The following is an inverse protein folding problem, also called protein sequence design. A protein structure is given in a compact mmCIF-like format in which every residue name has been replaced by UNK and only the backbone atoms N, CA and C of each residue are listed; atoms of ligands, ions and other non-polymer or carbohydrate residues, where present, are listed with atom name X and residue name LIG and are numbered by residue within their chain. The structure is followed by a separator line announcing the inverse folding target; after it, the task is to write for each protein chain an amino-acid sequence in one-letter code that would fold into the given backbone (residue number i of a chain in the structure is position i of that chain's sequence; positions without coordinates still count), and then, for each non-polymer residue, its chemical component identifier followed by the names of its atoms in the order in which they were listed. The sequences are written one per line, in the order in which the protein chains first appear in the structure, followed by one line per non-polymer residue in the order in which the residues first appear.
data_IF_080838847575
#
_entry.id   IF_080838847575
#
_cell.length_a   1.000
_cell.length_b   1.000
_cell.length_c   1.000
_cell.angle_alpha   90.00
_cell.angle_beta   90.00
_cell.angle_gamma   90.00
#
_symmetry.space_group_name_H-M   'P 1'
#
loop_
_entity.id
_entity.type
_entity.pdbx_description
1 polymer ?
#
# COMPACT_ATOMS: atom_id res chain seq x y z
N UNK A 1 -23.97 -16.67 -9.03
CA UNK A 1 -23.84 -16.33 -7.30
C UNK A 1 -22.94 -14.73 -8.01
N UNK A 2 -23.79 -14.30 -7.00
CA UNK A 2 -23.04 -13.05 -6.77
C UNK A 2 -22.14 -12.44 -6.02
N UNK A 3 -20.60 -12.22 -6.43
CA UNK A 3 -19.72 -11.90 -5.94
C UNK A 3 -19.66 -10.58 -4.95
N UNK A 4 -19.21 -10.87 -3.52
CA UNK A 4 -19.69 -9.94 -2.50
C UNK A 4 -18.55 -9.05 -2.83
N UNK A 5 -19.33 -7.33 -2.36
CA UNK A 5 -18.90 -6.37 -2.16
C UNK A 5 -17.39 -6.59 -1.78
N UNK A 6 -16.91 -6.73 -0.90
CA UNK A 6 -15.57 -7.15 -0.27
C UNK A 6 -14.49 -7.86 -1.24
N UNK A 7 -15.44 -8.67 -2.53
CA UNK A 7 -14.26 -9.32 -3.28
C UNK A 7 -13.67 -8.24 -4.59
N UNK A 8 -14.82 -6.88 -4.79
CA UNK A 8 -14.75 -5.96 -5.64
C UNK A 8 -13.57 -4.80 -4.71
N UNK A 9 -13.63 -4.83 -3.52
CA UNK A 9 -12.81 -4.08 -3.26
C UNK A 9 -11.63 -4.82 -2.94
N UNK A 10 -11.29 -6.25 -2.65
CA UNK A 10 -9.90 -7.00 -3.10
C UNK A 10 -9.44 -6.77 -4.41
N UNK A 11 -10.37 -6.66 -5.22
CA UNK A 11 -9.75 -6.62 -6.62
C UNK A 11 -9.23 -5.29 -7.17
N UNK A 12 -10.06 -3.83 -6.30
CA UNK A 12 -8.98 -2.82 -6.37
C UNK A 12 -7.88 -2.75 -5.17
N UNK A 13 -7.41 -3.72 -4.43
CA UNK A 13 -6.44 -3.39 -3.50
C UNK A 13 -5.25 -3.96 -4.47
N UNK A 14 -4.09 -3.84 -4.23
CA UNK A 14 -2.77 -4.81 -4.39
C UNK A 14 -2.91 -5.95 -4.60
N UNK A 15 -2.22 -6.17 -6.05
CA UNK A 15 -2.41 -6.92 -6.63
C UNK A 15 -1.50 -8.61 -6.10
N UNK A 16 -0.88 -9.63 -6.85
CA UNK A 16 0.05 -9.88 -5.73
C UNK A 16 1.24 -9.78 -5.51
N UNK A 17 1.94 -9.80 -4.63
CA UNK A 17 3.06 -9.54 -4.36
C UNK A 17 4.10 -10.45 -3.47
N UNK A 18 5.09 -9.96 -4.23
CA UNK A 18 6.83 -11.22 -3.56
C UNK A 18 6.60 -11.25 -2.35
N UNK A 19 7.26 -11.95 -1.68
CA UNK A 19 7.38 -11.56 -0.41
C UNK A 19 8.71 -10.55 0.00
N UNK A 20 9.04 -10.30 -0.84
CA UNK A 20 10.21 -9.28 -0.74
C UNK A 20 9.29 -8.03 -0.26
N UNK A 21 8.69 -7.51 -1.42
CA UNK A 21 7.70 -5.88 -1.49
C UNK A 21 6.46 -6.25 -0.18
N UNK A 22 6.28 -7.77 0.12
CA UNK A 22 5.68 -7.87 1.35
C UNK A 22 5.87 -7.66 2.80
N UNK A 23 7.73 -7.49 3.09
CA UNK A 23 8.82 -7.96 3.88
C UNK A 23 9.01 -6.21 3.77
N UNK A 24 8.69 -5.55 3.09
CA UNK A 24 9.12 -3.93 3.28
C UNK A 24 8.01 -3.02 3.17
N UNK A 25 6.76 -3.57 2.86
CA UNK A 25 5.55 -3.32 3.33
C UNK A 25 5.34 -3.12 4.72
N UNK A 26 5.30 -4.18 5.08
CA UNK A 26 4.94 -4.67 6.46
C UNK A 26 6.42 -4.45 7.29
N UNK A 27 7.38 -3.45 7.10
CA UNK A 27 8.54 -2.62 8.23
C UNK A 27 7.87 -1.35 8.18
N UNK A 28 7.12 -0.77 6.90
CA UNK A 28 6.58 1.00 7.07
C UNK A 28 5.19 0.64 7.37
N UNK A 29 4.28 -0.41 7.38
CA UNK A 29 2.90 0.04 7.70
C UNK A 29 1.97 0.42 9.05
N UNK A 30 2.91 -0.83 10.13
CA UNK A 30 2.91 -0.42 11.36
C UNK A 30 3.16 0.77 11.97
N UNK A 31 3.79 1.55 11.54
CA UNK A 31 4.60 2.57 12.09
C UNK A 31 3.66 4.05 11.29
N UNK A 32 2.49 3.76 10.79
CA UNK A 32 1.52 4.94 10.18
C UNK A 32 0.61 4.72 11.28
N UNK A 33 0.29 5.80 11.05
CA UNK A 33 -1.35 5.75 12.05
C UNK A 33 -2.33 4.99 10.70
N UNK A 34 -3.78 4.76 10.96
CA UNK A 34 -4.72 4.16 10.07
C UNK A 34 -4.91 5.01 8.77
N UNK A 35 -5.12 6.37 9.07
CA UNK A 35 -5.42 7.39 7.86
C UNK A 35 -4.08 6.76 7.20
N UNK A 36 -2.76 7.19 7.66
CA UNK A 36 -1.45 7.21 6.94
C UNK A 36 -1.69 5.68 6.00
N UNK A 37 -2.00 4.90 6.25
CA UNK A 37 -1.60 3.60 6.00
C UNK A 37 -2.64 3.44 4.57
N UNK A 38 -4.18 4.15 4.90
CA UNK A 38 -5.00 4.47 3.73
C UNK A 38 -4.09 5.20 2.08
N UNK A 39 -3.44 6.22 2.50
CA UNK A 39 -2.78 6.76 1.75
C UNK A 39 -1.82 6.00 0.94
N UNK A 40 -0.84 5.07 2.00
CA UNK A 40 0.22 4.52 1.93
C UNK A 40 -0.38 3.08 0.63
N UNK A 41 -1.12 2.88 1.28
CA UNK A 41 -1.99 1.88 0.16
C UNK A 41 -2.11 2.46 -1.05
N UNK A 42 -2.83 3.78 -1.52
CA UNK A 42 -3.31 3.89 -2.47
C UNK A 42 -2.21 4.18 -3.37
N UNK A 43 -1.15 4.41 -2.95
CA UNK A 43 -0.11 4.94 -3.34
C UNK A 43 0.95 4.07 -4.16
N UNK A 44 1.24 2.58 -2.98
CA UNK A 44 1.53 1.46 -3.72
C UNK A 44 0.40 1.11 -4.94
N UNK A 45 -0.61 1.18 -4.49
CA UNK A 45 -1.39 0.91 -6.31
C UNK A 45 -1.15 1.75 -7.33
N UNK A 46 -1.26 2.72 -6.97
CA UNK A 46 -0.65 3.77 -8.11
C UNK A 46 0.61 3.25 -8.77
N UNK A 47 1.79 3.06 -7.91
CA UNK A 47 3.15 2.51 -8.15
C UNK A 47 3.23 1.48 -8.65
N UNK A 48 1.88 0.43 -8.36
CA UNK A 48 2.26 -1.13 -8.82
C UNK A 48 2.67 -1.22 -10.51
N UNK A 49 2.28 -0.47 -11.38
CA UNK A 49 2.20 -0.20 -12.94
C UNK A 49 3.78 -0.21 -12.99
N UNK A 50 4.60 0.28 -11.85
CA UNK A 50 5.52 0.70 -12.65
C UNK A 50 6.64 0.27 -11.91
N UNK A 51 6.28 -0.72 -10.84
CA UNK A 51 7.11 -1.75 -10.65
C UNK A 51 7.61 -1.36 -8.73
N UNK A 52 7.05 -2.32 -8.00
CA UNK A 52 7.07 -2.03 -6.81
C UNK A 52 8.36 -2.54 -6.25
N UNK A 53 9.67 -1.44 -6.19
CA UNK A 53 10.48 -2.34 -5.26
C UNK A 53 10.50 -1.03 -3.49
N UNK A 54 11.74 -1.86 -3.04
CA UNK A 54 11.60 -1.39 -1.15
C UNK A 54 11.60 0.13 -1.24
N UNK A 55 12.79 0.52 -2.39
CA UNK A 55 12.69 2.60 -2.92
C UNK A 55 11.34 2.93 -2.67
N UNK A 56 10.30 2.53 -4.07
CA UNK A 56 9.24 2.95 -4.00
C UNK A 56 8.25 3.00 -2.69
N UNK A 57 8.71 1.58 -2.20
CA UNK A 57 7.51 1.55 -1.09
C UNK A 57 8.10 2.34 0.62
N UNK A 58 9.43 2.96 0.13
CA UNK A 58 9.84 3.52 1.09
C UNK A 58 9.05 4.85 1.34
N UNK A 59 9.46 5.26 0.12
CA UNK A 59 8.85 6.49 -0.39
C UNK A 59 7.67 7.15 -0.04
N UNK A 60 6.66 5.97 -0.72
CA UNK A 60 5.05 5.90 -0.27
C UNK A 60 4.96 6.05 1.48
N UNK A 61 5.64 5.30 1.94
CA UNK A 61 5.62 5.84 3.52
C UNK A 61 6.16 6.87 3.92
N UNK A 62 7.00 7.30 3.26
CA UNK A 62 7.40 8.74 3.64
C UNK A 62 6.05 9.62 3.48
N UNK A 63 5.65 9.43 2.37
CA UNK A 63 4.74 10.57 1.53
C UNK A 63 3.11 10.53 2.92
N UNK A 64 2.89 9.50 2.95
CA UNK A 64 1.76 9.12 3.45
C UNK A 64 2.22 9.54 4.95
N UNK A 65 3.33 9.45 5.33
CA UNK A 65 3.48 10.20 6.81
C UNK A 65 3.44 11.61 6.68
N UNK A 66 4.42 12.21 5.76
CA UNK A 66 4.22 13.58 5.52
C UNK A 66 2.79 14.44 5.70
N UNK A 67 1.78 13.26 4.61
CA UNK A 67 0.60 14.23 4.59
C UNK A 67 -0.31 14.64 6.10
N UNK A 68 0.19 13.28 6.98
CA UNK A 68 -0.63 13.53 8.77
C UNK A 68 -0.30 14.13 9.32
N UNK A 69 1.54 14.23 9.33
CA UNK A 69 2.41 14.59 10.08
C UNK A 69 3.10 15.78 9.90
N UNK A 70 2.31 17.30 9.92
CA UNK A 70 2.24 18.60 9.61
C UNK A 70 2.78 19.25 11.08
#
# INVERSE_FOLDING_TARGET
MSTPPSTLIHEMTLGPLTPAQRSAIMQHAPALSPEARRVFCRLLILAQDHGLDAESIARAAAQARAHFEI
#
